data_IF_227659551185
#
_entry.id   IF_227659551185
#
_cell.length_a   1.000
_cell.length_b   1.000
_cell.length_c   1.000
_cell.angle_alpha   90.00
_cell.angle_beta   90.00
_cell.angle_gamma   90.00
#
_symmetry.space_group_name_H-M   'P 1'
#
loop_
_entity.id
_entity.type
_entity.pdbx_description
1 polymer ?
#
# COMPACT_ATOMS: atom_id res chain seq x y z
N UNK A 1 58.43 39.75 -30.94
CA UNK A 1 58.19 38.90 -29.88
C UNK A 1 56.95 39.36 -29.40
N UNK A 2 56.48 40.42 -29.76
CA UNK A 2 54.94 40.97 -28.59
C UNK A 2 53.69 40.56 -29.01
N UNK A 3 53.81 39.80 -30.81
CA UNK A 3 52.47 39.12 -30.77
C UNK A 3 51.72 37.27 -30.48
N UNK A 4 52.78 37.13 -29.92
CA UNK A 4 53.06 35.60 -29.38
C UNK A 4 52.13 35.84 -27.95
N UNK A 5 52.20 36.48 -27.11
CA UNK A 5 51.81 36.85 -25.51
C UNK A 5 50.21 37.02 -25.52
N UNK A 6 49.47 37.87 -26.87
CA UNK A 6 48.40 38.43 -26.78
C UNK A 6 47.17 36.96 -27.18
N UNK A 7 47.37 36.06 -28.21
CA UNK A 7 47.21 35.01 -28.40
C UNK A 7 46.60 34.04 -27.05
N UNK A 8 47.65 33.80 -26.51
CA UNK A 8 48.04 33.10 -24.99
C UNK A 8 46.93 33.16 -23.69
N UNK A 9 46.74 34.68 -23.95
CA UNK A 9 45.59 35.60 -22.83
C UNK A 9 44.26 35.34 -23.32
N UNK A 10 44.04 35.68 -24.77
CA UNK A 10 42.80 34.89 -25.38
C UNK A 10 42.09 34.08 -25.20
N UNK A 11 43.22 32.46 -25.44
CA UNK A 11 42.88 31.60 -24.92
C UNK A 11 42.66 31.14 -23.45
N UNK A 12 43.14 31.63 -22.85
CA UNK A 12 42.80 31.38 -21.40
C UNK A 12 41.48 31.95 -20.82
N UNK A 13 41.34 33.08 -21.94
CA UNK A 13 39.70 33.95 -21.33
C UNK A 13 38.54 33.08 -21.67
N UNK A 14 38.95 32.68 -23.22
CA UNK A 14 37.98 31.53 -23.40
C UNK A 14 37.70 30.13 -22.95
N UNK A 15 38.88 30.16 -22.54
CA UNK A 15 38.50 28.48 -21.32
C UNK A 15 37.82 28.70 -20.20
N UNK A 16 38.28 29.72 -19.52
CA UNK A 16 37.77 30.34 -18.09
C UNK A 16 35.89 30.72 -18.82
N UNK A 17 35.55 31.63 -19.68
CA UNK A 17 34.27 31.35 -20.08
C UNK A 17 33.70 30.21 -20.46
N UNK A 18 34.11 28.82 -21.01
CA UNK A 18 33.54 27.95 -21.89
C UNK A 18 33.44 26.96 -20.27
N UNK A 19 34.20 27.28 -19.13
CA UNK A 19 34.34 25.56 -17.93
C UNK A 19 32.98 26.92 -16.87
N UNK A 20 32.88 28.27 -17.28
CA UNK A 20 31.73 29.06 -16.37
C UNK A 20 30.50 28.67 -16.90
N UNK A 21 30.07 28.50 -18.16
CA UNK A 21 28.85 27.77 -18.86
C UNK A 21 28.91 26.56 -18.94
N UNK A 22 29.68 25.80 -18.31
CA UNK A 22 29.37 24.30 -18.23
C UNK A 22 29.20 24.22 -16.62
N UNK A 23 29.52 25.01 -15.87
CA UNK A 23 29.42 24.73 -14.17
C UNK A 23 28.08 25.18 -13.86
N UNK A 24 27.55 26.33 -15.11
CA UNK A 24 26.28 27.13 -14.28
C UNK A 24 25.13 26.46 -15.05
N UNK A 25 25.13 25.61 -16.53
CA UNK A 25 24.09 24.15 -16.51
C UNK A 25 24.17 22.84 -16.13
N UNK A 26 25.52 22.50 -14.93
CA UNK A 26 25.75 21.36 -14.16
C UNK A 26 24.53 21.99 -13.04
N UNK A 27 24.43 23.20 -12.30
CA UNK A 27 24.15 23.65 -11.48
C UNK A 27 22.62 23.93 -11.35
N UNK A 28 21.89 24.11 -12.42
CA UNK A 28 21.01 24.62 -13.21
C UNK A 28 19.78 23.31 -13.01
N UNK A 29 20.68 22.21 -13.61
CA UNK A 29 20.07 20.84 -13.40
C UNK A 29 20.19 19.65 -12.34
N UNK A 30 21.21 20.33 -11.56
CA UNK A 30 20.66 20.24 -10.11
C UNK A 30 20.24 20.59 -8.96
N UNK A 31 19.95 21.81 -9.32
CA UNK A 31 18.65 22.83 -8.18
C UNK A 31 17.20 22.43 -9.09
N UNK A 32 17.11 21.98 -10.77
CA UNK A 32 16.15 22.00 -11.02
C UNK A 32 15.53 19.94 -10.26
N UNK A 33 16.72 19.70 -10.21
CA UNK A 33 16.33 18.11 -9.53
C UNK A 33 15.90 18.25 -8.11
N UNK A 34 16.65 19.36 -7.60
CA UNK A 34 16.69 19.61 -5.75
C UNK A 34 14.95 20.18 -5.88
N UNK A 35 14.55 20.47 -6.98
CA UNK A 35 13.25 21.49 -6.84
C UNK A 35 11.92 20.61 -7.07
N UNK A 36 12.36 19.41 -7.71
CA UNK A 36 11.49 18.16 -8.22
C UNK A 36 11.83 17.66 -6.91
N UNK A 37 12.72 16.69 -6.30
CA UNK A 37 12.43 16.41 -4.95
C UNK A 37 11.73 17.15 -3.77
N UNK A 38 11.73 18.44 -3.59
CA UNK A 38 10.74 19.03 -2.84
C UNK A 38 9.62 18.92 -3.22
N UNK A 39 9.24 18.96 -4.50
CA UNK A 39 7.97 19.22 -4.63
C UNK A 39 7.53 17.34 -4.87
N UNK A 40 8.10 16.44 -4.79
CA UNK A 40 7.84 15.30 -4.64
C UNK A 40 7.57 14.80 -3.24
N UNK A 41 8.11 15.94 -2.21
CA UNK A 41 8.01 15.74 -0.84
C UNK A 41 7.11 16.37 -0.11
N UNK A 42 6.44 17.35 -0.69
CA UNK A 42 5.70 18.14 -0.51
C UNK A 42 4.38 17.53 -0.92
N UNK A 43 4.22 16.68 -2.13
CA UNK A 43 3.18 16.09 -2.47
C UNK A 43 2.96 15.02 -1.97
N UNK A 44 3.60 14.14 -0.91
CA UNK A 44 3.58 12.85 -0.41
C UNK A 44 3.34 13.35 0.96
N UNK A 45 3.66 14.54 1.06
CA UNK A 45 3.26 14.88 2.48
C UNK A 45 1.68 15.08 2.90
N UNK A 46 1.37 16.12 1.27
CA UNK A 46 -0.44 16.34 1.18
C UNK A 46 -0.99 15.32 0.90
N UNK A 47 -0.23 14.38 0.36
CA UNK A 47 -1.27 12.98 0.63
C UNK A 47 -1.38 12.24 1.51
N UNK A 48 -0.43 12.07 2.06
CA UNK A 48 -0.51 11.37 3.48
C UNK A 48 -1.61 11.62 4.50
N UNK A 49 -1.50 13.44 4.69
CA UNK A 49 -2.34 13.72 5.55
C UNK A 49 -3.87 13.61 5.21
N UNK A 50 -3.96 13.45 3.66
CA UNK A 50 -5.33 13.36 2.84
C UNK A 50 -5.99 11.83 3.45
N UNK A 51 -4.84 10.98 2.61
CA UNK A 51 -5.50 9.66 3.48
C UNK A 51 -5.80 9.50 4.69
N UNK A 52 -5.15 9.97 5.89
CA UNK A 52 -5.24 10.50 7.58
C UNK A 52 -6.74 10.92 7.83
N UNK A 53 -6.98 12.03 6.76
CA UNK A 53 -8.08 12.98 6.62
C UNK A 53 -9.11 11.86 6.25
N UNK A 54 -9.11 10.64 5.24
CA UNK A 54 -9.79 10.03 4.55
C UNK A 54 -9.99 8.87 5.60
N UNK A 55 -9.35 8.78 5.91
CA UNK A 55 -9.38 7.15 7.07
C UNK A 55 -10.00 7.71 8.24
N UNK A 56 -9.77 8.75 9.13
CA UNK A 56 -10.25 9.70 9.77
C UNK A 56 -11.91 9.92 9.19
N UNK A 57 -12.06 10.15 8.16
CA UNK A 57 -13.44 10.42 7.85
C UNK A 57 -14.29 9.10 7.38
N UNK A 58 -13.49 8.01 7.05
CA UNK A 58 -14.12 5.92 7.28
C UNK A 58 -14.74 6.58 8.46
N UNK A 59 -16.26 6.22 8.49
CA UNK A 59 -16.46 5.93 9.39
C UNK A 59 -16.50 5.20 10.63
N UNK A 60 -15.36 4.95 10.98
CA UNK A 60 -14.53 4.59 12.38
C UNK A 60 -15.17 5.89 12.80
N UNK A 61 -16.48 6.12 13.42
CA UNK A 61 -17.26 6.72 13.96
C UNK A 61 -16.91 7.84 15.86
N UNK A 62 -15.93 8.07 15.17
CA UNK A 62 -15.47 9.31 16.25
C UNK A 62 -16.09 10.25 17.37
N UNK A 63 -17.50 9.33 17.45
CA UNK A 63 -18.39 10.08 18.37
C UNK A 63 -19.43 9.21 18.08
N UNK A 64 -19.56 8.32 17.73
CA UNK A 64 -20.66 6.86 18.56
C UNK A 64 -20.01 6.50 19.25
N UNK A 65 -20.86 5.83 20.95
CA UNK A 65 -19.82 5.14 21.54
C UNK A 65 -19.62 4.14 20.94
N UNK A 66 -18.54 3.68 21.30
CA UNK A 66 -18.43 2.06 20.75
C UNK A 66 -18.80 1.26 21.64
N UNK A 67 -19.48 0.72 21.06
CA UNK A 67 -20.84 -0.25 21.84
C UNK A 67 -19.84 -1.95 21.77
N UNK A 68 -19.50 -2.30 22.97
CA UNK A 68 -18.67 -3.46 23.02
C UNK A 68 -19.65 -4.32 22.36
N UNK A 69 -20.82 -4.96 22.63
CA UNK A 69 -21.44 -5.93 21.85
C UNK A 69 -21.73 -5.99 20.45
N UNK A 70 -21.36 -4.43 19.48
CA UNK A 70 -21.15 -4.43 18.35
C UNK A 70 -19.40 -4.72 17.70
N UNK A 71 -18.42 -4.54 18.62
CA UNK A 71 -17.60 -4.41 18.19
C UNK A 71 -17.12 -6.42 18.31
N UNK A 72 -17.47 -6.94 19.40
CA UNK A 72 -17.09 -8.36 19.87
C UNK A 72 -18.46 -9.06 18.90
N UNK A 73 -19.48 -8.36 18.19
CA UNK A 73 -20.19 -9.00 17.18
C UNK A 73 -19.49 -9.24 15.68
N UNK A 74 -18.91 -8.35 15.04
CA UNK A 74 -17.72 -7.79 14.35
C UNK A 74 -16.47 -9.10 14.20
N UNK A 75 -15.74 -8.98 15.37
CA UNK A 75 -15.01 -9.54 15.67
C UNK A 75 -14.89 -11.41 15.53
N UNK A 76 -16.21 -11.86 16.25
CA UNK A 76 -16.55 -13.30 15.89
C UNK A 76 -17.10 -13.38 14.69
N UNK A 77 -17.58 -12.50 13.89
CA UNK A 77 -18.07 -12.79 12.71
C UNK A 77 -16.74 -13.27 11.74
N UNK A 78 -15.80 -12.29 11.85
CA UNK A 78 -14.89 -12.65 10.89
C UNK A 78 -13.94 -13.90 11.58
N UNK A 79 -13.83 -14.26 12.74
CA UNK A 79 -13.01 -15.08 13.71
C UNK A 79 -13.89 -16.36 12.95
N UNK A 80 -15.37 -16.66 12.96
CA UNK A 80 -15.97 -17.46 12.38
C UNK A 80 -15.39 -17.62 10.78
N UNK A 81 -15.71 -16.66 9.69
CA UNK A 81 -15.24 -16.56 8.56
C UNK A 81 -14.16 -16.98 8.29
N UNK A 82 -12.87 -16.76 8.84
CA UNK A 82 -11.69 -17.07 8.81
C UNK A 82 -11.79 -18.53 9.08
N UNK A 83 -12.55 -19.35 10.04
CA UNK A 83 -12.34 -20.61 10.59
C UNK A 83 -13.39 -21.24 8.94
N UNK A 84 -14.05 -20.44 8.59
CA UNK A 84 -15.14 -21.76 7.60
C UNK A 84 -14.05 -21.31 6.28
N UNK A 85 -13.40 -20.66 6.04
CA UNK A 85 -12.66 -20.58 4.97
C UNK A 85 -11.46 -21.35 5.10
N UNK A 86 -10.09 -21.62 6.28
CA UNK A 86 -9.69 -22.55 6.31
C UNK A 86 -10.13 -23.59 6.72
N UNK A 87 -11.49 -23.64 6.96
CA UNK A 87 -12.34 -25.56 6.69
C UNK A 87 -12.85 -26.13 5.33
N UNK A 88 -12.70 -24.82 4.33
CA UNK A 88 -13.31 -24.93 3.30
C UNK A 88 -15.03 -25.01 3.44
N UNK A 89 -15.59 -24.44 4.19
CA UNK A 89 -16.53 -24.38 4.79
C UNK A 89 -17.18 -25.34 5.47
N UNK A 90 -16.39 -26.33 5.56
CA UNK A 90 -17.00 -27.10 6.80
C UNK A 90 -17.24 -27.01 8.28
N UNK A 91 -18.18 -26.53 8.46
CA UNK A 91 -18.79 -25.69 9.92
C UNK A 91 -18.60 -26.78 11.07
N UNK A 92 -18.96 -28.27 10.50
CA UNK A 92 -18.53 -29.22 11.60
C UNK A 92 -16.54 -29.09 11.93
N UNK A 93 -15.50 -29.21 11.18
CA UNK A 93 -14.40 -28.35 11.43
C UNK A 93 -14.31 -27.44 11.96
N UNK A 94 -14.82 -26.11 11.15
CA UNK A 94 -14.43 -25.01 11.72
C UNK A 94 -14.89 -24.91 13.40
N UNK A 95 -16.16 -25.57 13.90
CA UNK A 95 -16.31 -25.13 15.09
C UNK A 95 -15.35 -26.16 15.92
N UNK A 96 -14.42 -27.41 15.61
CA UNK A 96 -13.75 -27.68 16.73
C UNK A 96 -12.01 -27.27 16.23
N UNK A 97 -11.77 -25.80 15.01
CA UNK A 97 -11.07 -25.17 15.13
C UNK A 97 -10.84 -24.06 15.91
N UNK A 98 -12.37 -23.88 16.39
CA UNK A 98 -12.64 -22.66 17.23
C UNK A 98 -13.28 -23.13 18.87
N UNK A 99 -12.75 -24.39 18.67
CA UNK A 99 -13.49 -25.06 20.39
C UNK A 99 -14.40 -24.80 21.02
N UNK A 100 -15.70 -24.90 19.75
CA UNK A 100 -17.11 -24.51 20.06
C UNK A 100 -17.74 -25.68 19.42
N UNK A 101 -18.83 -25.49 20.34
CA UNK A 101 -20.19 -26.34 19.90
C UNK A 101 -20.32 -26.32 18.37
N UNK A 102 -20.57 -27.64 17.50
CA UNK A 102 -21.33 -26.92 16.36
C UNK A 102 -22.78 -26.66 16.31
N UNK A 103 -23.46 -26.85 17.12
CA UNK A 103 -25.02 -26.14 17.45
C UNK A 103 -24.71 -24.88 17.62
N UNK A 104 -23.88 -24.30 18.61
CA UNK A 104 -23.77 -22.76 18.80
C UNK A 104 -22.76 -22.12 17.68
N UNK A 105 -21.80 -22.45 16.80
CA UNK A 105 -21.22 -21.79 15.79
C UNK A 105 -22.24 -21.86 14.80
N UNK A 106 -23.48 -22.82 14.56
CA UNK A 106 -24.25 -22.62 13.47
C UNK A 106 -25.49 -21.58 13.88
N UNK A 107 -25.88 -21.22 14.46
CA UNK A 107 -26.77 -20.42 15.60
C UNK A 107 -25.89 -19.06 15.47
N UNK A 108 -24.44 -18.67 15.69
CA UNK A 108 -23.52 -17.64 15.39
C UNK A 108 -23.66 -17.50 13.91
N UNK A 109 -23.38 -18.05 12.63
CA UNK A 109 -23.54 -18.29 11.43
C UNK A 109 -24.63 -17.85 10.94
N UNK A 110 -25.95 -18.24 11.76
CA UNK A 110 -27.54 -17.48 11.09
C UNK A 110 -27.62 -16.22 11.51
N UNK A 111 -26.97 -15.79 12.88
CA UNK A 111 -27.25 -14.57 13.49
C UNK A 111 -26.86 -13.50 12.56
N UNK A 112 -25.13 -14.12 12.50
CA UNK A 112 -24.31 -13.08 11.73
C UNK A 112 -24.07 -12.94 10.20
N UNK A 113 -25.75 -13.61 9.90
CA UNK A 113 -25.78 -13.79 8.12
C UNK A 113 -24.86 -14.11 6.93
N UNK A 114 -24.10 -14.81 7.96
CA UNK A 114 -22.57 -15.40 7.25
C UNK A 114 -22.81 -16.67 6.06
N UNK A 115 -23.38 -15.88 4.81
CA UNK A 115 -23.71 -16.63 3.79
C UNK A 115 -22.74 -17.27 3.65
N UNK A 116 -23.39 -18.85 3.54
CA UNK A 116 -21.73 -20.08 3.09
C UNK A 116 -21.38 -19.96 1.60
N UNK A 117 -22.50 -19.68 0.93
CA UNK A 117 -21.87 -19.56 -1.24
C UNK A 117 -21.22 -18.46 -1.00
N UNK A 118 -21.17 -16.86 -0.65
CA UNK A 118 -20.10 -15.93 -0.35
C UNK A 118 -18.70 -16.43 -0.07
N UNK A 119 -18.76 -17.05 1.07
CA UNK A 119 -17.46 -17.72 1.81
C UNK A 119 -16.82 -18.74 1.14
N UNK A 120 -17.03 -19.48 0.14
CA UNK A 120 -17.14 -20.56 -0.78
C UNK A 120 -15.94 -20.07 -1.92
N UNK A 121 -16.94 -19.02 -2.44
CA UNK A 121 -16.32 -17.99 -3.68
C UNK A 121 -14.83 -17.56 -3.39
N UNK A 122 -15.01 -16.93 -2.25
CA UNK A 122 -13.74 -15.52 -1.33
C UNK A 122 -12.59 -16.63 -1.17
N UNK A 123 -12.99 -17.71 -1.23
CA UNK A 123 -11.44 -19.08 -0.50
C UNK A 123 -10.82 -19.99 -2.19
N UNK A 124 -12.35 -19.93 -3.24
CA UNK A 124 -12.10 -20.88 -4.41
C UNK A 124 -11.16 -19.28 -5.35
N UNK A 125 -11.29 -18.34 -5.68
CA UNK A 125 -10.55 -16.95 -6.11
C UNK A 125 -9.11 -17.05 -5.47
N UNK A 126 -8.81 -17.06 -4.29
CA UNK A 126 -6.95 -17.17 -3.42
C UNK A 126 -6.59 -18.24 -3.98
N UNK A 127 -7.04 -19.74 -4.53
CA UNK A 127 -6.54 -20.68 -4.64
C UNK A 127 -6.51 -21.09 -6.33
N UNK A 128 -7.32 -20.59 -7.04
CA UNK A 128 -6.61 -20.97 -8.49
C UNK A 128 -5.77 -19.82 -8.92
N UNK A 129 -5.15 -19.02 -8.52
CA UNK A 129 -3.57 -18.07 -8.70
C UNK A 129 -2.46 -18.88 -8.44
N UNK A 130 -2.29 -19.89 -7.12
CA UNK A 130 -1.14 -20.49 -6.99
C UNK A 130 -0.89 -21.74 -8.18
N UNK A 131 -2.07 -22.40 -8.48
CA UNK A 131 -2.02 -23.69 -9.49
C UNK A 131 -1.09 -23.17 -10.74
N UNK A 132 -1.43 -21.97 -11.11
CA UNK A 132 -1.31 -21.64 -12.70
C UNK A 132 0.46 -21.10 -13.07
N UNK A 133 0.89 -20.65 -11.49
CA UNK A 133 2.41 -20.54 -11.56
C UNK A 133 3.59 -21.81 -11.48
N UNK A 134 3.18 -22.75 -11.48
CA UNK A 134 4.17 -24.38 -11.80
C UNK A 134 3.79 -25.15 -12.56
N UNK A 135 3.46 -24.77 -14.11
CA UNK A 135 3.46 -25.57 -15.04
C UNK A 135 4.22 -25.29 -16.42
N UNK A 136 5.11 -24.04 -16.10
CA UNK A 136 5.53 -23.42 -17.17
C UNK A 136 7.26 -23.69 -17.29
N UNK A 137 7.63 -25.34 -16.37
CA UNK A 137 9.01 -25.40 -16.57
C UNK A 137 8.96 -26.96 -16.85
N UNK A 138 8.64 -27.42 -18.41
CA UNK A 138 8.83 -28.63 -18.33
C UNK A 138 9.16 -28.48 -19.94
#
# INVERSE_FOLDING_TARGET
MAVMQDRVSIENERLRLASDSVDAASSESETARHNKIEALRTLTRALLKEIDALAESSPLESGSEVNLSDEVHRFEADLIRCALIRTGGRQRRAARLLNTKVATLNAKIKRYNLNEDELVNAATGLQQHIKQNGHSRS
#
